data_IF_085285538227
#
_entry.id   IF_085285538227
#
_cell.length_a   1.000
_cell.length_b   1.000
_cell.length_c   1.000
_cell.angle_alpha   90.00
_cell.angle_beta   90.00
_cell.angle_gamma   90.00
#
_symmetry.space_group_name_H-M   'P 1'
#
loop_
_entity.id
_entity.type
_entity.pdbx_description
1 polymer ?
#
# COMPACT_ATOMS: atom_id res chain seq x y z
N UNK A 1 -37.58 16.19 12.64
CA UNK A 1 -36.08 15.92 13.30
C UNK A 1 -34.80 16.09 12.30
N UNK A 2 -33.95 16.55 12.51
CA UNK A 2 -32.69 16.48 11.20
C UNK A 2 -32.30 15.01 10.76
N UNK A 3 -32.61 14.90 9.47
CA UNK A 3 -32.49 13.24 8.79
C UNK A 3 -30.59 13.52 8.62
N UNK A 4 -30.09 12.41 9.76
CA UNK A 4 -28.30 12.20 9.86
C UNK A 4 -28.35 12.04 8.33
N UNK A 5 -27.07 12.40 7.44
CA UNK A 5 -27.02 12.37 6.65
C UNK A 5 -26.29 10.97 6.29
N UNK A 6 -26.24 10.15 5.20
CA UNK A 6 -26.32 8.76 5.27
C UNK A 6 -24.72 8.73 5.00
N UNK A 7 -24.07 8.07 5.95
CA UNK A 7 -22.71 7.84 6.03
C UNK A 7 -21.78 7.16 4.73
N UNK A 8 -21.20 7.62 3.69
CA UNK A 8 -20.60 7.42 2.79
C UNK A 8 -19.45 6.70 3.25
N UNK A 9 -18.87 6.15 2.06
CA UNK A 9 -17.50 5.12 2.19
C UNK A 9 -16.35 6.03 2.29
N UNK A 10 -16.27 7.30 1.90
CA UNK A 10 -15.70 8.49 1.85
C UNK A 10 -15.95 8.90 3.07
N UNK A 11 -17.01 8.83 4.22
CA UNK A 11 -17.35 9.60 5.32
C UNK A 11 -16.34 8.58 6.44
N UNK A 12 -16.59 7.44 6.29
CA UNK A 12 -15.52 6.43 6.90
C UNK A 12 -14.20 6.37 7.02
N UNK A 13 -13.57 6.30 5.65
CA UNK A 13 -11.96 6.76 5.26
C UNK A 13 -11.09 8.31 6.27
N UNK A 14 -12.28 9.61 6.07
CA UNK A 14 -12.12 10.82 6.66
C UNK A 14 -11.74 10.76 7.87
N UNK A 15 -13.18 9.92 8.91
CA UNK A 15 -13.12 9.54 9.92
C UNK A 15 -11.95 9.05 10.63
N UNK A 16 -11.84 8.07 10.12
CA UNK A 16 -10.48 7.19 10.36
C UNK A 16 -9.67 7.97 10.56
N UNK A 17 -9.05 8.58 9.39
CA UNK A 17 -7.83 9.88 9.57
C UNK A 17 -7.51 10.47 10.13
N UNK A 18 -9.13 11.20 10.68
CA UNK A 18 -8.74 12.01 11.93
C UNK A 18 -9.14 11.26 13.23
N UNK A 19 -9.45 10.22 13.58
CA UNK A 19 -9.11 9.30 14.89
C UNK A 19 -7.76 8.94 14.90
N UNK A 20 -7.02 8.73 13.95
CA UNK A 20 -5.69 8.47 14.22
C UNK A 20 -4.54 9.12 14.06
N UNK A 21 -4.63 9.89 13.00
CA UNK A 21 -3.45 11.40 12.88
C UNK A 21 -3.92 12.60 13.70
N UNK A 22 -5.10 12.53 14.01
CA UNK A 22 -5.56 14.02 14.80
C UNK A 22 -4.74 15.19 14.42
N UNK A 23 -4.71 15.41 12.66
CA UNK A 23 -4.22 16.46 12.41
C UNK A 23 -4.60 17.69 12.88
N UNK A 24 -3.60 18.97 13.12
CA UNK A 24 -4.38 20.33 13.62
C UNK A 24 -4.26 21.00 12.16
N UNK A 25 -2.96 20.83 11.26
CA UNK A 25 -2.22 21.69 10.31
C UNK A 25 -2.75 21.06 9.03
N UNK A 26 -2.74 22.05 8.15
CA UNK A 26 -2.35 21.22 6.61
C UNK A 26 -1.26 20.29 6.49
N UNK A 27 -0.28 20.83 7.14
CA UNK A 27 1.50 20.11 6.69
C UNK A 27 1.01 18.62 7.71
N UNK A 28 0.69 19.19 8.70
CA UNK A 28 -0.03 17.29 9.67
C UNK A 28 -0.98 16.48 8.35
N UNK A 29 -1.68 16.76 8.31
CA UNK A 29 -2.53 16.15 6.73
C UNK A 29 -1.76 15.95 5.98
N UNK A 30 -1.41 16.19 5.20
CA UNK A 30 0.47 15.84 4.50
C UNK A 30 0.98 14.75 4.73
N UNK A 31 1.47 15.14 5.70
CA UNK A 31 2.45 13.80 6.27
C UNK A 31 1.58 12.63 7.31
N UNK A 32 0.45 12.79 7.37
CA UNK A 32 -0.82 11.37 7.74
C UNK A 32 -0.97 10.57 6.34
N UNK A 33 -1.31 11.48 5.46
CA UNK A 33 -1.76 11.19 3.33
C UNK A 33 -0.15 10.21 3.34
N UNK A 34 0.90 11.00 3.17
CA UNK A 34 2.47 10.22 2.96
C UNK A 34 2.29 9.15 3.79
N UNK A 35 2.17 8.81 4.79
CA UNK A 35 2.25 7.47 5.90
C UNK A 35 1.69 6.79 5.61
N UNK A 36 0.01 6.73 5.35
CA UNK A 36 -0.98 6.16 4.46
C UNK A 36 -0.64 5.61 3.26
N UNK A 37 -0.16 6.59 2.29
CA UNK A 37 0.67 5.82 0.92
C UNK A 37 1.31 5.19 1.64
N UNK A 38 2.71 5.32 2.18
CA UNK A 38 3.78 4.08 2.42
C UNK A 38 3.25 3.08 3.14
N UNK A 39 2.28 3.05 3.63
CA UNK A 39 1.96 2.01 4.80
C UNK A 39 1.25 0.99 3.73
N UNK A 40 0.25 1.80 2.87
CA UNK A 40 -0.32 1.29 1.91
C UNK A 40 -0.05 0.12 0.90
N UNK A 41 1.70 0.94 0.07
CA UNK A 41 2.51 0.33 -1.04
C UNK A 41 3.19 -0.71 -0.44
N UNK A 42 3.84 -0.38 1.33
CA UNK A 42 4.36 -1.58 1.95
C UNK A 42 3.23 -3.04 2.43
N UNK A 43 1.95 -2.63 2.73
CA UNK A 43 0.59 -3.97 2.39
C UNK A 43 0.75 -4.95 1.05
N UNK A 44 0.32 -3.54 0.18
CA UNK A 44 0.57 -4.01 -0.94
C UNK A 44 1.39 -4.90 -2.08
N UNK A 45 2.76 -4.68 -1.87
CA UNK A 45 3.85 -5.61 -1.74
C UNK A 45 3.90 -6.98 -1.25
N UNK A 46 3.68 -6.60 0.43
CA UNK A 46 3.74 -8.02 1.00
C UNK A 46 2.49 -8.89 0.89
N UNK A 47 1.14 -8.53 0.22
CA UNK A 47 0.54 -9.54 -0.49
C UNK A 47 0.74 -10.03 -1.59
N UNK A 48 1.58 -9.30 -2.64
CA UNK A 48 2.13 -9.74 -3.59
C UNK A 48 3.20 -10.62 -3.45
N UNK A 49 4.07 -10.94 -2.52
CA UNK A 49 4.94 -11.77 -2.15
C UNK A 49 4.00 -13.00 -1.39
N UNK A 50 3.14 -12.60 -0.43
CA UNK A 50 2.43 -13.96 -0.24
C UNK A 50 1.82 -14.56 -1.54
N UNK A 51 1.51 -13.86 -2.60
CA UNK A 51 0.57 -14.96 -3.77
C UNK A 51 1.60 -15.22 -4.50
N UNK A 52 2.87 -14.76 -4.54
CA UNK A 52 4.06 -15.08 -5.02
C UNK A 52 4.47 -16.59 -4.73
N UNK A 53 4.88 -16.31 -3.20
CA UNK A 53 5.28 -17.65 -2.27
C UNK A 53 4.38 -18.72 -2.45
N UNK A 54 2.82 -18.45 -2.58
CA UNK A 54 1.87 -19.86 -2.10
C UNK A 54 1.85 -19.28 -0.68
N UNK A 55 1.77 -18.99 -0.15
CA UNK A 55 1.91 -19.60 1.63
C UNK A 55 1.93 -17.72 2.53
N UNK A 56 0.97 -17.21 3.37
CA UNK A 56 1.49 -16.15 3.85
C UNK A 56 2.78 -15.98 5.04
N UNK A 57 2.89 -14.96 5.91
CA UNK A 57 3.35 -14.63 6.87
C UNK A 57 3.23 -15.30 8.24
N UNK A 58 4.15 -16.39 8.37
CA UNK A 58 4.21 -17.29 9.68
C UNK A 58 4.08 -18.46 9.36
N UNK A 59 3.21 -19.21 8.43
CA UNK A 59 3.00 -20.26 7.63
C UNK A 59 4.20 -21.27 7.04
N UNK A 60 4.40 -21.97 7.22
CA UNK A 60 5.43 -23.42 6.82
C UNK A 60 5.11 -22.97 5.19
N UNK A 61 6.67 -23.16 4.76
CA UNK A 61 6.85 -22.88 3.34
C UNK A 61 6.70 -24.15 2.55
N UNK A 62 5.90 -24.09 1.78
CA UNK A 62 6.24 -25.68 1.00
C UNK A 62 6.66 -26.15 0.02
N UNK A 63 7.66 -24.88 -0.23
CA UNK A 63 8.61 -24.86 -1.73
C UNK A 63 9.76 -24.46 -0.46
N UNK A 64 11.15 -24.42 -1.63
CA UNK A 64 12.37 -24.14 -1.09
C UNK A 64 12.62 -22.60 -1.25
N UNK A 65 12.00 -21.96 -2.01
CA UNK A 65 12.29 -20.69 -1.98
C UNK A 65 11.08 -19.60 -0.96
N UNK A 66 12.08 -19.29 0.33
CA UNK A 66 11.53 -18.54 0.78
C UNK A 66 11.20 -17.02 1.05
N UNK A 67 11.05 -16.41 2.10
CA UNK A 67 11.21 -15.06 2.34
C UNK A 67 12.25 -14.87 2.91
N UNK A 68 13.02 -13.65 2.18
CA UNK A 68 14.49 -13.11 2.83
C UNK A 68 14.51 -11.38 3.15
N UNK A 69 13.98 -11.46 4.12
CA UNK A 69 13.91 -9.85 4.96
C UNK A 69 12.60 -9.27 3.64
N UNK A 70 13.60 -8.11 4.04
CA UNK A 70 13.05 -6.68 3.15
C UNK A 70 14.48 -5.84 2.68
N UNK A 71 14.42 -4.86 1.50
CA UNK A 71 15.19 -3.71 1.27
C UNK A 71 14.61 -2.82 1.03
N UNK A 72 15.66 -1.54 1.49
CA UNK A 72 14.77 -0.52 1.78
C UNK A 72 14.92 0.19 0.27
N UNK A 73 14.30 1.27 -0.09
CA UNK A 73 14.02 1.98 -1.54
C UNK A 73 13.69 3.28 -0.65
N UNK A 74 13.91 4.30 -1.10
CA UNK A 74 13.09 5.70 -0.99
C UNK A 74 12.59 5.94 -2.71
N UNK A 75 10.92 6.27 -2.77
CA UNK A 75 10.35 6.54 -3.48
C UNK A 75 9.62 8.49 -3.09
N UNK A 76 9.95 8.81 -4.05
CA UNK A 76 9.16 10.20 -4.56
C UNK A 76 7.78 10.17 -5.09
N UNK A 77 7.33 10.88 -4.17
CA UNK A 77 5.74 10.97 -4.32
C UNK A 77 5.41 12.70 -4.09
N UNK A 78 3.98 13.15 -4.78
CA UNK A 78 3.96 14.46 -4.42
C UNK A 78 4.14 15.02 -3.07
N UNK A 79 3.30 14.31 -1.48
CA UNK A 79 4.09 13.89 -1.20
C UNK A 79 5.06 14.40 0.18
N UNK A 80 5.80 13.99 -1.19
CA UNK A 80 7.77 14.49 -0.59
C UNK A 80 8.05 12.30 -0.77
N UNK A 81 9.32 12.42 -0.19
CA UNK A 81 10.15 11.40 0.03
C UNK A 81 9.36 9.86 1.15
N UNK A 82 9.24 8.77 0.30
CA UNK A 82 8.75 7.87 1.18
C UNK A 82 9.66 6.82 1.50
N UNK A 83 10.03 6.22 2.50
CA UNK A 83 10.84 5.24 3.07
C UNK A 83 10.43 3.95 3.01
N UNK A 84 10.40 3.22 1.90
CA UNK A 84 9.81 1.38 1.96
C UNK A 84 10.68 0.61 1.87
N UNK A 85 9.87 -0.29 2.29
CA UNK A 85 10.69 -1.35 2.89
C UNK A 85 10.32 -2.81 1.81
N UNK A 86 10.92 -2.93 1.06
CA UNK A 86 10.25 -4.14 0.00
C UNK A 86 10.64 -5.42 0.52
N UNK A 87 9.55 -6.23 0.43
CA UNK A 87 9.82 -7.61 0.65
C UNK A 87 10.80 -8.33 -0.07
N UNK A 88 11.27 -9.39 -0.06
CA UNK A 88 12.29 -10.31 -1.18
C UNK A 88 12.05 -11.61 -0.65
N UNK A 89 12.25 -11.84 -2.08
CA UNK A 89 12.33 -14.11 -1.82
C UNK A 89 13.75 -14.39 -1.84
N UNK A 90 14.16 -15.70 -1.20
CA UNK A 90 14.93 -16.11 -0.97
C UNK A 90 15.93 -16.27 -2.47
N UNK A 91 15.21 -16.65 -4.03
CA UNK A 91 15.87 -16.90 -4.99
C UNK A 91 15.33 -15.82 -5.67
N UNK A 92 15.57 -14.74 -5.09
CA UNK A 92 15.26 -13.50 -5.95
C UNK A 92 14.36 -13.66 -7.50
N UNK A 93 13.32 -13.98 -7.26
CA UNK A 93 12.42 -14.22 -8.61
C UNK A 93 11.26 -13.67 -8.52
N UNK A 94 11.12 -12.83 -7.17
CA UNK A 94 10.20 -12.09 -6.89
C UNK A 94 10.02 -10.75 -7.74
N UNK A 95 9.52 -10.40 -8.56
CA UNK A 95 9.24 -9.49 -9.30
C UNK A 95 7.93 -8.45 -8.88
N UNK A 96 7.90 -7.33 -8.26
CA UNK A 96 7.14 -6.53 -7.85
C UNK A 96 6.07 -5.73 -8.70
N UNK A 97 5.04 -5.26 -9.21
CA UNK A 97 3.97 -4.78 -10.11
C UNK A 97 3.27 -3.61 -9.62
N UNK A 98 3.39 -3.87 -8.04
CA UNK A 98 2.83 -2.55 -7.66
C UNK A 98 3.98 -1.55 -7.56
N UNK A 99 5.18 -1.86 -7.58
CA UNK A 99 6.00 -0.73 -7.39
C UNK A 99 7.68 -1.58 -8.25
N UNK A 100 7.35 -1.44 -9.48
CA UNK A 100 8.89 -2.09 -10.33
C UNK A 100 10.04 -1.87 -9.81
N UNK A 101 10.90 -2.54 -9.99
CA UNK A 101 12.50 -2.68 -9.71
C UNK A 101 12.85 -1.18 -10.43
N UNK A 102 13.61 -0.56 -9.66
CA UNK A 102 14.29 0.73 -10.28
C UNK A 102 13.27 1.66 -10.00
N UNK A 103 12.24 1.47 -10.06
CA UNK A 103 11.15 2.24 -10.38
C UNK A 103 11.45 3.42 -8.94
N UNK A 104 11.53 4.72 -9.33
CA UNK A 104 11.40 5.63 -7.88
C UNK A 104 11.22 6.85 -7.72
N UNK A 105 10.26 7.52 -8.85
CA UNK A 105 9.03 7.84 -8.63
C UNK A 105 7.43 7.51 -8.90
N UNK A 106 6.85 8.29 -7.92
CA UNK A 106 5.73 7.47 -8.42
C UNK A 106 4.26 8.58 -8.07
N UNK A 107 4.76 9.85 -8.25
CA UNK A 107 3.95 10.86 -8.55
C UNK A 107 2.50 10.97 -9.39
N UNK A 108 3.26 10.21 -10.31
CA UNK A 108 2.04 9.76 -11.63
C UNK A 108 1.14 8.54 -11.38
N UNK A 109 1.06 7.81 -10.49
CA UNK A 109 1.07 6.68 -9.69
C UNK A 109 0.02 6.44 -8.72
N UNK A 110 0.14 7.64 -7.35
CA UNK A 110 -0.18 7.52 -6.43
C UNK A 110 -1.34 8.15 -5.92
N UNK A 111 -2.34 9.04 -6.91
CA UNK A 111 -3.75 9.00 -6.97
C UNK A 111 -4.74 7.56 -7.73
N UNK A 112 -3.77 6.86 -8.32
CA UNK A 112 -4.45 5.64 -8.89
C UNK A 112 -4.72 4.53 -7.58
N UNK A 113 -3.85 4.57 -6.93
CA UNK A 113 -3.30 3.64 -5.60
C UNK A 113 -4.38 4.12 -4.56
N UNK A 114 -4.10 5.38 -4.46
CA UNK A 114 -5.31 6.06 -3.55
C UNK A 114 -6.66 5.58 -3.88
N UNK A 115 -7.28 6.15 -5.10
CA UNK A 115 -8.46 5.71 -5.55
C UNK A 115 -8.50 4.11 -5.60
N UNK A 116 -8.08 3.44 -5.64
CA UNK A 116 -8.14 2.00 -5.33
C UNK A 116 -8.85 1.70 -4.44
N UNK A 117 -7.96 1.94 -3.37
CA UNK A 117 -8.22 1.69 -1.94
C UNK A 117 -8.99 2.87 -1.13
N UNK A 118 -9.58 3.68 -1.82
CA UNK A 118 -10.84 4.48 -1.81
C UNK A 118 -12.39 3.46 -2.33
N UNK A 119 -11.97 2.80 -3.09
CA UNK A 119 -12.92 2.23 -3.79
C UNK A 119 -13.42 0.65 -3.16
N UNK A 120 -12.08 0.19 -2.32
CA UNK A 120 -11.97 -1.16 -2.01
C UNK A 120 -11.74 -1.90 -3.36
N UNK A 121 -11.32 -1.80 -4.38
CA UNK A 121 -10.77 -2.43 -5.43
C UNK A 121 -8.72 -3.09 -4.96
N UNK A 122 -8.74 -4.38 -5.28
CA UNK A 122 -7.34 -4.70 -4.92
C UNK A 122 -6.68 -4.47 -6.28
N UNK A 123 -5.47 -4.10 -6.35
CA UNK A 123 -4.06 -3.88 -7.74
C UNK A 123 -5.33 -4.43 -8.84
N UNK A 124 -5.26 -3.19 -10.27
CA UNK A 124 -6.13 -3.24 -11.01
C UNK A 124 -5.80 -4.65 -12.03
N UNK A 125 -4.40 -5.27 -11.32
CA UNK A 125 -4.15 -6.49 -12.34
C UNK A 125 -4.98 -7.92 -11.78
N UNK A 126 -5.61 -7.66 -10.87
CA UNK A 126 -6.58 -9.06 -10.48
C UNK A 126 -7.94 -8.91 -11.14
N UNK A 127 -7.96 -8.27 -12.23
CA UNK A 127 -9.60 -8.33 -13.37
C UNK A 127 -9.05 -9.39 -14.52
N UNK A 128 -7.59 -10.01 -14.35
CA UNK A 128 -7.33 -10.80 -15.73
C UNK A 128 -7.29 -11.97 -15.46
N UNK A 129 -7.77 -12.52 -14.19
CA UNK A 129 -7.73 -14.20 -13.88
C UNK A 129 -8.55 -14.67 -13.09
N UNK A 130 -9.97 -14.89 -13.58
CA UNK A 130 -11.21 -15.62 -13.77
C UNK A 130 -11.63 -16.21 -14.56
#
# INVERSE_FOLDING_TARGET
>A
MPRKRPETRLNKIYKMLIEEYQPETVQDLQEALKDLLGNTIKHLLKAELDKHLDYEYGEKPLSLNTRNGSSKKIVKSSYGNIDLDIPRDREEAFEPQVLKKYEKDISNTENQIISMYAKGIPSPNNVYNS
#
